data_IF_139521993968
#
_entry.id   IF_139521993968
#
_cell.length_a   1.000
_cell.length_b   1.000
_cell.length_c   1.000
_cell.angle_alpha   90.00
_cell.angle_beta   90.00
_cell.angle_gamma   90.00
#
_symmetry.space_group_name_H-M   'P 1'
#
loop_
_entity.id
_entity.type
_entity.pdbx_description
1 polymer ?
#
# COMPACT_ATOMS: atom_id res chain seq x y z
N UNK A 1 -44.04 18.04 9.46
CA UNK A 1 -43.72 16.63 9.37
C UNK A 1 -42.61 16.05 8.19
N UNK A 2 -41.48 16.23 8.86
CA UNK A 2 -40.85 15.70 7.80
C UNK A 2 -40.22 14.22 8.77
N UNK A 3 -40.43 13.81 7.43
CA UNK A 3 -39.89 11.83 7.72
C UNK A 3 -38.58 11.94 8.38
N UNK A 4 -38.16 11.09 8.76
CA UNK A 4 -37.14 10.60 9.60
C UNK A 4 -35.91 10.19 8.46
N UNK A 5 -35.10 10.44 7.62
CA UNK A 5 -34.13 9.56 7.03
C UNK A 5 -34.06 8.07 7.54
N UNK A 6 -33.91 6.98 6.20
CA UNK A 6 -33.83 5.92 6.66
C UNK A 6 -32.04 6.12 7.03
N UNK A 7 -31.67 5.10 8.21
CA UNK A 7 -30.14 4.88 8.78
C UNK A 7 -30.16 3.74 7.79
N UNK A 8 -29.33 3.69 6.97
CA UNK A 8 -28.66 2.70 5.88
C UNK A 8 -27.92 2.00 6.84
N UNK A 9 -27.80 0.18 7.33
CA UNK A 9 -27.35 -0.30 8.20
C UNK A 9 -25.55 -0.27 7.54
N UNK A 10 -25.13 0.17 8.89
CA UNK A 10 -23.17 -0.01 8.13
C UNK A 10 -22.85 -1.08 8.22
N UNK A 11 -22.18 -1.40 6.78
CA UNK A 11 -21.43 -2.55 6.36
C UNK A 11 -20.45 -3.13 7.47
N UNK A 12 -21.22 -3.62 8.53
CA UNK A 12 -20.36 -4.45 9.32
C UNK A 12 -19.88 -5.49 8.68
N UNK A 13 -18.19 -5.50 8.87
CA UNK A 13 -17.39 -6.40 8.07
C UNK A 13 -17.49 -7.72 8.73
N UNK A 14 -18.51 -8.43 8.64
CA UNK A 14 -18.59 -10.17 9.08
C UNK A 14 -18.32 -11.03 8.04
N UNK A 15 -17.17 -11.80 8.05
CA UNK A 15 -16.49 -12.33 7.43
C UNK A 15 -15.99 -12.08 6.16
N UNK A 16 -14.45 -12.52 5.94
CA UNK A 16 -14.34 -13.85 5.80
C UNK A 16 -12.95 -13.49 7.08
N UNK A 17 -12.95 -14.33 8.20
CA UNK A 17 -11.89 -15.30 8.61
C UNK A 17 -12.82 -16.48 7.88
N UNK A 18 -11.23 -17.38 7.48
CA UNK A 18 -11.50 -18.60 6.85
C UNK A 18 -12.41 -19.54 8.03
N UNK A 19 -13.31 -20.47 7.41
CA UNK A 19 -14.23 -20.92 8.04
C UNK A 19 -13.72 -22.11 8.74
N UNK A 20 -14.19 -21.88 9.86
CA UNK A 20 -14.40 -22.84 11.19
C UNK A 20 -14.61 -24.19 10.58
N UNK A 21 -14.84 -24.97 9.42
CA UNK A 21 -14.56 -26.08 9.33
C UNK A 21 -13.18 -26.80 8.76
N UNK A 22 -11.99 -26.68 8.87
CA UNK A 22 -10.72 -26.81 8.52
C UNK A 22 -10.42 -27.09 7.38
N UNK A 23 -11.28 -26.21 6.30
CA UNK A 23 -11.35 -26.55 5.37
C UNK A 23 -9.78 -25.49 4.57
N UNK A 24 -9.31 -26.04 3.54
CA UNK A 24 -7.91 -25.81 2.87
C UNK A 24 -8.39 -24.77 2.07
N UNK A 25 -8.05 -23.28 2.45
CA UNK A 25 -8.08 -22.30 1.08
C UNK A 25 -6.54 -22.16 0.57
N UNK A 26 -7.25 -21.78 -1.41
CA UNK A 26 -5.74 -21.48 -2.09
C UNK A 26 -6.31 -20.43 -2.50
N UNK A 27 -5.25 -19.32 -2.53
CA UNK A 27 -5.28 -18.33 -3.29
C UNK A 27 -4.20 -17.68 -4.00
N UNK A 28 -4.35 -17.27 -5.53
CA UNK A 28 -3.18 -16.58 -6.04
C UNK A 28 -2.97 -15.25 -5.76
N UNK A 29 -1.69 -14.29 -5.97
CA UNK A 29 -2.23 -13.35 -5.25
C UNK A 29 -1.59 -12.48 -7.23
N UNK A 30 -2.07 -10.93 -6.82
CA UNK A 30 -1.96 -10.59 -8.10
C UNK A 30 -1.21 -9.72 -8.13
N UNK A 31 -0.39 -8.97 -9.40
CA UNK A 31 0.43 -8.12 -9.61
C UNK A 31 0.30 -7.43 -10.79
N UNK A 32 -0.59 -6.62 -11.35
CA UNK A 32 -0.55 -6.36 -12.90
C UNK A 32 -0.16 -7.33 -13.81
N UNK A 33 -1.12 -7.90 -14.08
CA UNK A 33 -1.61 -9.60 -14.96
C UNK A 33 -0.51 -10.50 -14.39
N UNK A 34 0.19 -10.33 -13.54
CA UNK A 34 1.35 -11.58 -12.60
C UNK A 34 0.12 -12.32 -11.91
N UNK A 35 0.96 -13.93 -11.75
CA UNK A 35 1.11 -14.31 -10.75
C UNK A 35 1.96 -14.61 -9.20
N UNK A 36 2.32 -13.61 -8.79
CA UNK A 36 4.19 -14.16 -7.84
C UNK A 36 3.73 -14.97 -6.88
N UNK A 37 2.73 -15.23 -6.57
CA UNK A 37 2.84 -16.38 -5.37
C UNK A 37 1.05 -16.74 -5.56
N UNK A 38 1.34 -18.16 -5.25
CA UNK A 38 0.09 -18.67 -4.14
C UNK A 38 0.13 -18.96 -2.92
N UNK A 39 -0.68 -19.22 -2.29
CA UNK A 39 -0.85 -19.03 -1.01
C UNK A 39 -1.78 -20.27 -0.68
N UNK A 40 -1.69 -20.95 0.47
CA UNK A 40 -2.40 -22.07 1.12
C UNK A 40 -2.41 -21.59 2.48
N UNK A 41 -3.70 -21.46 2.94
CA UNK A 41 -4.17 -21.12 3.93
C UNK A 41 -4.76 -22.11 4.93
N UNK A 42 -4.67 -23.25 5.81
CA UNK A 42 -5.27 -24.09 6.70
C UNK A 42 -5.25 -23.92 8.19
N UNK A 43 -6.44 -24.13 8.61
CA UNK A 43 -6.23 -24.30 10.32
C UNK A 43 -6.89 -25.35 10.42
N UNK A 44 -6.37 -26.05 11.73
CA UNK A 44 -7.04 -27.08 12.12
C UNK A 44 -7.91 -27.24 12.87
N UNK A 45 -8.96 -27.89 13.20
CA UNK A 45 -10.01 -28.23 14.32
C UNK A 45 -9.02 -28.29 15.52
N UNK A 46 -9.78 -27.33 15.96
CA UNK A 46 -8.83 -26.89 17.95
C UNK A 46 -7.71 -26.03 17.70
N UNK A 47 -7.11 -25.56 16.69
CA UNK A 47 -6.18 -25.09 16.90
C UNK A 47 -6.43 -23.24 16.31
N UNK A 48 -5.35 -22.39 17.78
CA UNK A 48 -5.95 -21.24 17.39
C UNK A 48 -5.68 -20.02 16.15
N UNK A 49 -4.53 -20.94 15.56
CA UNK A 49 -3.53 -20.54 14.32
C UNK A 49 -3.71 -21.27 13.37
N UNK A 50 -4.34 -20.27 12.14
CA UNK A 50 -3.71 -21.20 10.65
C UNK A 50 -2.57 -20.95 10.48
N UNK A 51 -2.58 -22.25 9.49
CA UNK A 51 -0.98 -22.82 8.93
C UNK A 51 -0.82 -21.55 7.42
N UNK A 52 -0.22 -20.84 7.52
CA UNK A 52 0.05 -20.09 6.04
C UNK A 52 1.03 -21.02 5.61
N UNK A 53 1.04 -21.04 3.68
CA UNK A 53 2.64 -21.51 3.23
C UNK A 53 2.26 -20.52 1.64
N UNK A 54 3.45 -19.79 1.58
CA UNK A 54 3.45 -19.38 0.22
C UNK A 54 4.37 -19.75 -0.68
N UNK A 55 4.16 -19.84 -1.50
CA UNK A 55 5.06 -20.90 -3.13
C UNK A 55 5.08 -19.50 -4.07
N UNK A 56 6.49 -19.27 -4.46
CA UNK A 56 6.57 -18.50 -5.70
C UNK A 56 6.38 -19.63 -7.19
N UNK A 57 5.67 -18.23 -7.83
CA UNK A 57 5.55 -18.90 -9.65
C UNK A 57 6.73 -18.86 -10.34
N UNK A 58 6.79 -20.14 -11.18
CA UNK A 58 8.15 -20.26 -12.05
C UNK A 58 7.41 -19.54 -13.08
N UNK A 59 7.98 -19.04 -13.92
CA UNK A 59 8.03 -18.13 -15.04
C UNK A 59 8.88 -19.10 -16.07
N UNK A 60 8.50 -19.64 -16.81
CA UNK A 60 8.81 -20.54 -17.83
C UNK A 60 8.02 -20.88 -18.83
N UNK A 61 6.73 -20.83 -18.93
CA UNK A 61 5.16 -21.04 -19.85
C UNK A 61 4.44 -19.72 -19.62
N UNK A 62 3.37 -19.94 -20.01
CA UNK A 62 1.93 -19.26 -20.99
C UNK A 62 1.26 -19.25 -19.43
N UNK A 63 1.26 -20.45 -18.81
CA UNK A 63 0.18 -20.93 -17.77
C UNK A 63 1.31 -20.40 -16.23
N UNK A 64 0.93 -19.90 -15.37
CA UNK A 64 1.98 -19.85 -13.92
C UNK A 64 1.80 -21.25 -13.12
N UNK A 65 3.26 -21.53 -13.30
CA UNK A 65 3.50 -22.84 -12.67
C UNK A 65 3.63 -22.30 -11.06
N UNK A 66 3.98 -22.85 -10.07
CA UNK A 66 3.98 -22.68 -8.84
C UNK A 66 5.65 -23.86 -8.01
N UNK A 67 6.84 -23.30 -7.62
CA UNK A 67 7.54 -24.05 -6.55
C UNK A 67 6.29 -25.27 -6.05
N UNK A 68 6.85 -26.64 -6.07
CA UNK A 68 6.36 -27.56 -5.27
C UNK A 68 6.20 -27.47 -3.46
N UNK A 69 7.62 -27.15 -3.31
CA UNK A 69 7.66 -26.44 -1.88
C UNK A 69 7.80 -25.15 -1.51
N UNK A 70 6.82 -24.35 -0.03
CA UNK A 70 6.70 -23.14 0.19
C UNK A 70 8.18 -22.73 0.12
N UNK A 71 8.20 -21.08 -0.22
CA UNK A 71 9.72 -20.58 -0.25
C UNK A 71 9.30 -19.99 1.51
N UNK A 72 8.20 -20.05 2.03
CA UNK A 72 8.02 -19.21 2.99
C UNK A 72 6.61 -19.55 4.07
N UNK A 73 6.71 -20.19 5.18
CA UNK A 73 5.53 -20.34 6.20
C UNK A 73 5.42 -19.42 7.20
N UNK A 74 4.18 -19.55 7.55
CA UNK A 74 3.57 -18.41 9.02
C UNK A 74 2.77 -19.54 9.52
N UNK A 75 2.86 -19.26 11.31
CA UNK A 75 1.50 -19.66 11.87
C UNK A 75 0.70 -17.99 12.33
N UNK A 76 -0.13 -18.15 11.43
CA UNK A 76 -1.10 -16.60 12.11
C UNK A 76 -2.22 -16.99 12.59
N UNK A 77 -2.22 -16.12 13.91
CA UNK A 77 -3.67 -15.59 14.50
C UNK A 77 -4.79 -15.27 13.60
N UNK A 78 -4.53 -14.80 13.06
CA UNK A 78 -5.59 -14.09 11.62
C UNK A 78 -4.95 -13.58 10.85
N UNK A 79 -5.95 -14.15 9.62
CA UNK A 79 -5.20 -13.83 7.60
C UNK A 79 -6.63 -12.89 7.89
N UNK A 80 -6.16 -11.74 7.02
CA UNK A 80 -6.84 -11.08 6.62
C UNK A 80 -6.86 -11.19 4.92
N UNK A 81 -8.00 -11.94 4.02
CA UNK A 81 -8.20 -11.91 2.89
C UNK A 81 -8.55 -10.61 1.92
N UNK A 82 -7.37 -10.06 0.95
CA UNK A 82 -7.89 -8.99 0.49
C UNK A 82 -8.87 -9.36 -0.71
N UNK A 83 -9.71 -8.36 -0.37
CA UNK A 83 -11.05 -7.93 -1.16
C UNK A 83 -11.29 -6.57 -2.19
N UNK A 84 -11.53 -7.14 -3.13
CA UNK A 84 -11.65 -6.03 -3.94
C UNK A 84 -13.09 -5.41 -4.30
N UNK A 85 -13.70 -4.05 -3.67
CA UNK A 85 -15.46 -4.36 -3.45
C UNK A 85 -15.56 -3.60 -4.99
N UNK A 86 -14.66 -2.71 -5.47
CA UNK A 86 -15.26 -1.62 -6.93
C UNK A 86 -15.69 -2.86 -8.26
N UNK A 87 -15.29 -4.28 -8.03
CA UNK A 87 -15.74 -4.86 -8.49
C UNK A 87 -16.61 -6.24 -8.34
N UNK A 88 -18.14 -5.50 -7.42
CA UNK A 88 -18.78 -6.32 -6.79
C UNK A 88 -19.59 -7.69 -7.59
N UNK A 89 -19.70 -7.46 -9.00
CA UNK A 89 -20.08 -8.64 -9.86
C UNK A 89 -19.32 -9.67 -10.21
N UNK A 90 -17.61 -9.44 -10.63
CA UNK A 90 -16.53 -10.23 -10.31
C UNK A 90 -16.04 -10.45 -9.17
N UNK A 91 -16.62 -10.55 -8.19
CA UNK A 91 -15.50 -10.58 -6.48
C UNK A 91 -15.04 -11.71 -6.49
N UNK A 92 -15.67 -13.18 -6.53
CA UNK A 92 -14.70 -14.13 -6.83
C UNK A 92 -13.59 -14.43 -7.57
N UNK A 93 -13.36 -14.00 -8.55
CA UNK A 93 -12.14 -13.50 -9.44
C UNK A 93 -11.11 -12.79 -8.46
N UNK A 94 -11.53 -11.98 -7.67
CA UNK A 94 -10.14 -11.12 -6.59
C UNK A 94 -10.50 -11.04 -5.18
N UNK A 95 -10.52 -11.98 -4.85
CA UNK A 95 -10.50 -12.86 -3.29
C UNK A 95 -8.98 -12.99 -3.00
N UNK A 96 -8.49 -12.66 -2.00
CA UNK A 96 -7.14 -13.38 -1.83
C UNK A 96 -6.00 -12.45 -3.09
N UNK A 97 -6.41 -11.10 -3.26
CA UNK A 97 -5.40 -10.69 -4.49
C UNK A 97 -3.89 -10.44 -3.71
N UNK A 98 -4.13 -10.32 -2.47
CA UNK A 98 -3.09 -10.44 -1.41
C UNK A 98 -3.85 -10.66 -0.09
N UNK A 99 -2.92 -10.98 1.06
CA UNK A 99 -3.16 -11.26 2.15
C UNK A 99 -2.36 -10.21 3.04
N UNK A 100 -3.06 -9.95 4.52
CA UNK A 100 -2.18 -9.68 5.52
C UNK A 100 -2.52 -10.64 6.77
N UNK A 101 -1.39 -11.20 7.31
CA UNK A 101 -1.62 -11.96 8.50
C UNK A 101 -1.25 -11.19 9.68
N UNK A 102 -1.66 -11.71 10.90
CA UNK A 102 -1.33 -10.99 12.15
C UNK A 102 -0.89 -12.33 12.87
N UNK A 103 0.30 -12.11 12.63
CA UNK A 103 1.33 -12.98 13.64
C UNK A 103 1.20 -13.29 15.17
N UNK A 104 1.38 -12.44 16.09
CA UNK A 104 1.51 -12.33 17.43
C UNK A 104 1.09 -10.70 17.68
N UNK A 105 0.62 -9.54 18.54
CA UNK A 105 0.92 -8.50 19.10
C UNK A 105 0.18 -7.81 17.91
N UNK A 106 1.65 -6.60 17.27
CA UNK A 106 1.74 -5.65 16.34
C UNK A 106 2.26 -6.27 15.70
N UNK A 107 2.48 -7.50 14.89
CA UNK A 107 3.40 -8.03 13.95
C UNK A 107 2.36 -8.55 12.87
N UNK A 108 3.08 -8.08 11.80
CA UNK A 108 2.04 -8.73 10.73
C UNK A 108 3.33 -8.69 9.40
N UNK A 109 2.71 -9.28 8.64
CA UNK A 109 3.32 -10.15 7.26
C UNK A 109 2.31 -9.32 6.05
N UNK A 110 3.25 -8.40 5.41
CA UNK A 110 1.74 -8.55 4.01
C UNK A 110 2.18 -9.36 2.72
N UNK A 111 1.22 -9.89 2.50
CA UNK A 111 1.65 -10.93 1.39
C UNK A 111 0.89 -10.41 -0.07
N UNK A 112 1.79 -9.71 -0.96
CA UNK A 112 1.35 -9.00 -1.96
C UNK A 112 2.32 -8.95 -3.06
N UNK A 113 2.61 -8.18 -4.04
CA UNK A 113 3.72 -8.28 -5.24
C UNK A 113 5.03 -8.89 -4.11
N UNK A 114 5.12 -8.53 -3.37
CA UNK A 114 6.67 -9.31 -1.97
C UNK A 114 5.48 -9.61 -0.94
N UNK A 115 6.74 -10.20 -0.19
CA UNK A 115 6.52 -10.83 1.43
C UNK A 115 7.28 -9.89 1.93
N UNK A 116 6.79 -9.34 3.12
CA UNK A 116 7.28 -8.53 3.91
C UNK A 116 6.70 -8.42 5.54
N UNK A 117 7.34 -8.16 6.28
CA UNK A 117 7.00 -7.90 7.70
C UNK A 117 6.74 -6.60 8.13
N UNK A 118 6.30 -6.11 9.07
CA UNK A 118 5.94 -4.73 9.73
C UNK A 118 5.19 -4.99 11.12
N UNK A 119 5.92 -3.68 11.60
CA UNK A 119 5.44 -3.44 12.93
C UNK A 119 4.35 -2.69 13.05
N UNK A 120 2.90 -2.42 13.24
CA UNK A 120 1.85 -1.80 13.08
C UNK A 120 1.99 -0.60 14.63
N UNK A 121 1.37 0.11 14.76
CA UNK A 121 1.22 1.36 15.27
C UNK A 121 0.02 0.87 17.13
N UNK A 122 -1.06 0.24 16.19
CA UNK A 122 -2.09 -0.05 16.71
C UNK A 122 -2.48 -1.63 16.27
N UNK A 123 -3.42 -2.30 16.84
CA UNK A 123 -4.03 -3.42 16.07
C UNK A 123 -4.83 -3.00 14.76
N UNK A 124 -4.43 -3.93 13.79
CA UNK A 124 -5.27 -3.56 12.38
C UNK A 124 -6.52 -4.33 12.86
N UNK A 125 -7.67 -3.32 12.74
CA UNK A 125 -9.29 -3.87 12.93
C UNK A 125 -9.88 -4.10 10.96
N UNK A 126 -9.10 -3.29 10.02
CA UNK A 126 -9.62 -3.48 8.78
C UNK A 126 -8.76 -3.67 7.98
N UNK A 127 -8.82 -4.32 6.68
CA UNK A 127 -8.08 -5.10 5.68
C UNK A 127 -8.85 -5.16 4.40
N UNK A 128 -8.38 -4.10 3.05
CA UNK A 128 -8.97 -4.14 2.17
C UNK A 128 -7.76 -3.98 0.50
N UNK A 129 -7.83 -4.63 -0.55
CA UNK A 129 -7.26 -4.83 -1.83
C UNK A 129 -8.06 -4.46 -2.83
N UNK A 130 -8.63 -3.40 -2.98
CA UNK A 130 -9.39 -2.90 -4.34
C UNK A 130 -8.15 -3.09 -5.46
N UNK A 131 -8.79 -3.50 -6.50
CA UNK A 131 -7.85 -4.06 -7.57
C UNK A 131 -8.17 -3.30 -8.67
N UNK A 132 -7.61 -2.00 -9.29
CA UNK A 132 -7.60 -1.36 -9.92
C UNK A 132 -7.68 -1.40 -11.47
N UNK A 133 -7.38 -0.99 -12.73
CA UNK A 133 -7.23 -1.09 -13.90
C UNK A 133 -5.81 -2.36 -14.16
N UNK A 134 -6.53 -3.07 -14.93
CA UNK A 134 -4.81 -3.95 -15.24
C UNK A 134 -4.46 -4.68 -14.43
N UNK A 135 -4.84 -5.00 -13.48
CA UNK A 135 -5.15 -6.68 -12.50
C UNK A 135 -4.35 -5.48 -11.21
N UNK A 136 -3.49 -4.47 -10.91
CA UNK A 136 -3.07 -3.95 -9.90
C UNK A 136 -3.61 -4.02 -8.77
N UNK A 137 -3.44 -4.53 -7.74
CA UNK A 137 -3.42 -4.61 -6.13
C UNK A 137 -3.57 -3.34 -5.56
N UNK A 138 -4.53 -2.64 -4.69
CA UNK A 138 -3.79 -1.45 -3.68
C UNK A 138 -3.98 -1.61 -2.42
N UNK A 139 -3.51 -2.82 -2.10
CA UNK A 139 -4.02 -2.82 -0.54
C UNK A 139 -3.56 -2.07 0.57
N UNK A 140 -4.32 -2.05 1.61
CA UNK A 140 -4.36 -0.84 2.90
C UNK A 140 -5.25 -1.80 4.24
N UNK A 141 -4.26 -1.15 5.48
CA UNK A 141 -5.07 -1.77 6.28
C UNK A 141 -5.41 -0.14 7.00
N UNK A 142 -6.69 -0.80 8.06
CA UNK A 142 -6.89 0.39 8.84
C UNK A 142 -6.42 -0.27 10.40
N UNK A 143 -6.05 0.38 11.25
CA UNK A 143 -6.10 0.43 12.81
C UNK A 143 -7.25 0.96 13.50
N UNK A 144 -7.06 0.77 14.86
CA UNK A 144 -8.24 1.05 15.95
C UNK A 144 -7.89 2.58 15.94
N UNK A 145 -6.73 3.34 15.82
CA UNK A 145 -6.78 4.52 15.97
C UNK A 145 -6.80 4.93 14.50
N UNK A 146 -6.83 4.76 13.54
CA UNK A 146 -7.63 5.09 12.19
C UNK A 146 -6.26 5.86 11.04
N UNK A 147 -5.06 4.70 11.83
CA UNK A 147 -4.09 5.09 10.76
C UNK A 147 -4.18 3.96 9.72
N UNK A 148 -3.96 4.85 8.31
CA UNK A 148 -3.90 3.35 7.21
C UNK A 148 -2.69 2.86 6.88
N UNK A 149 -2.50 1.89 6.35
CA UNK A 149 -1.22 1.37 6.27
C UNK A 149 -1.42 1.27 4.27
N UNK A 150 -1.02 1.68 3.34
CA UNK A 150 -0.33 1.78 2.48
C UNK A 150 1.10 1.01 1.71
N UNK A 151 0.27 -0.33 1.72
CA UNK A 151 1.24 -1.52 1.47
C UNK A 151 2.67 -1.38 0.63
N UNK A 152 1.69 -1.09 -0.63
CA UNK A 152 2.60 -0.95 -2.05
C UNK A 152 3.10 0.53 -2.21
N UNK A 153 2.85 1.61 -1.04
CA UNK A 153 3.48 2.33 -1.20
C UNK A 153 4.33 2.87 0.37
N UNK A 154 4.43 1.97 0.76
CA UNK A 154 5.68 1.94 2.26
C UNK A 154 4.86 3.32 2.77
N UNK A 155 3.82 3.69 3.20
CA UNK A 155 3.46 4.84 3.86
C UNK A 155 2.24 4.68 4.52
N UNK A 156 2.41 4.93 5.65
CA UNK A 156 1.21 5.26 6.98
C UNK A 156 0.76 6.51 7.04
N UNK A 157 -0.57 6.70 6.95
CA UNK A 157 -1.30 7.96 6.57
C UNK A 157 -2.00 8.40 7.62
N UNK A 158 -1.81 9.18 8.63
CA UNK A 158 -2.64 9.38 9.75
C UNK A 158 -4.43 9.98 9.31
N UNK A 159 -4.89 9.12 10.65
CA UNK A 159 -6.05 9.13 10.99
C UNK A 159 -6.53 10.41 10.70
N UNK A 160 -6.66 11.37 11.11
CA UNK A 160 -6.97 12.67 11.70
C UNK A 160 -7.26 13.15 10.38
N UNK A 161 -6.64 12.55 8.96
CA UNK A 161 -7.15 13.11 7.38
C UNK A 161 -8.64 12.41 6.85
N UNK A 162 -9.12 11.82 8.15
CA UNK A 162 -10.10 10.77 7.74
C UNK A 162 -11.64 10.78 8.35
N UNK A 163 -11.38 12.07 9.18
CA UNK A 163 -12.24 12.08 10.54
C UNK A 163 -13.36 12.29 9.71
N UNK A 164 -13.69 12.70 9.16
CA UNK A 164 -14.89 13.38 7.73
C UNK A 164 -14.93 12.98 6.40
N UNK A 165 -13.78 11.49 6.26
CA UNK A 165 -14.07 11.20 4.61
C UNK A 165 -14.22 9.70 4.80
N UNK A 166 -14.84 9.26 3.93
CA UNK A 166 -14.89 7.84 3.33
C UNK A 166 -13.61 7.61 1.76
N UNK A 167 -12.93 8.95 1.60
CA UNK A 167 -11.81 8.84 0.39
C UNK A 167 -11.17 7.49 0.38
N UNK A 168 -10.75 6.78 -0.50
CA UNK A 168 -9.32 5.71 -0.66
C UNK A 168 -8.47 6.34 -0.30
N UNK A 169 -7.71 5.59 0.92
CA UNK A 169 -6.18 6.05 1.50
C UNK A 169 -5.62 6.64 -0.05
N UNK A 170 -5.43 5.75 -1.00
CA UNK A 170 -4.50 5.72 -2.13
C UNK A 170 -4.70 7.07 -2.64
N UNK A 171 -5.97 7.29 -3.20
CA UNK A 171 -6.56 8.42 -3.82
C UNK A 171 -6.28 9.59 -2.96
N UNK A 172 -6.77 9.40 -1.75
CA UNK A 172 -6.22 10.64 -0.87
C UNK A 172 -4.39 10.81 -0.84
N UNK A 173 -3.38 9.91 -0.68
CA UNK A 173 -2.21 9.83 -0.76
C UNK A 173 -1.72 10.44 -2.07
N UNK A 174 -1.84 10.03 -3.25
CA UNK A 174 -1.77 10.92 -4.28
C UNK A 174 -2.01 12.30 -4.90
N UNK A 175 -3.28 12.73 -4.40
CA UNK A 175 -3.25 13.62 -4.35
C UNK A 175 -2.77 14.79 -3.53
N UNK A 176 -2.52 14.41 -2.19
CA UNK A 176 -1.70 14.82 -0.93
C UNK A 176 -0.27 14.68 -1.07
N UNK A 177 0.69 13.57 -2.26
CA UNK A 177 1.82 13.45 -2.20
C UNK A 177 2.52 14.54 -2.99
N UNK A 178 1.66 15.13 -3.96
CA UNK A 178 2.16 16.43 -4.64
C UNK A 178 2.54 18.01 -3.78
N UNK A 179 4.17 17.73 -3.93
CA UNK A 179 4.58 18.96 -3.59
C UNK A 179 4.64 20.15 -4.89
N UNK A 180 4.84 19.86 -5.95
CA UNK A 180 4.51 21.01 -6.85
C UNK A 180 3.71 20.26 -7.98
N UNK A 181 3.18 21.39 -9.21
CA UNK A 181 2.15 20.72 -9.96
C UNK A 181 2.43 19.73 -11.22
N UNK A 182 1.57 18.82 -11.18
CA UNK A 182 1.64 17.51 -12.18
C UNK A 182 1.71 17.92 -13.38
N UNK A 183 3.00 18.01 -13.99
CA UNK A 183 2.90 18.54 -15.37
C UNK A 183 2.70 17.09 -16.08
N UNK A 184 2.58 16.22 -15.99
CA UNK A 184 1.98 15.18 -16.25
C UNK A 184 0.58 15.14 -16.97
N UNK A 185 -0.28 16.05 -16.25
CA UNK A 185 -1.67 16.03 -16.62
C UNK A 185 -1.92 17.22 -17.30
N UNK A 186 -3.21 17.40 -18.17
CA UNK A 186 -3.54 18.27 -19.09
C UNK A 186 -5.04 18.50 -18.55
N UNK A 187 -5.49 19.95 -17.89
CA UNK A 187 -4.09 20.51 -17.30
C UNK A 187 -3.71 20.18 -16.04
N UNK A 188 -2.33 20.64 -15.98
CA UNK A 188 -1.28 20.06 -14.98
C UNK A 188 -2.16 20.22 -13.60
N UNK A 189 -1.88 19.08 -12.52
CA UNK A 189 -2.83 19.19 -10.81
C UNK A 189 -2.32 20.02 -10.13
N UNK A 190 -2.82 20.73 -9.46
CA UNK A 190 -2.23 21.30 -8.47
C UNK A 190 -1.98 20.74 -7.24
N UNK A 191 -0.75 20.79 -6.47
CA UNK A 191 -0.40 20.31 -4.88
C UNK A 191 -1.81 20.82 -4.24
N UNK A 192 -1.76 19.92 -3.08
CA UNK A 192 -2.75 20.18 -1.70
C UNK A 192 -2.42 21.38 -1.31
N UNK A 193 -1.07 21.64 -1.17
CA UNK A 193 -0.38 22.83 -0.41
C UNK A 193 0.58 23.55 -1.52
N UNK A 194 0.15 24.46 -1.65
CA UNK A 194 0.46 25.51 -2.54
C UNK A 194 1.74 25.41 -2.39
N UNK A 195 3.02 25.88 -3.00
CA UNK A 195 4.11 26.66 -2.65
C UNK A 195 4.91 25.88 -1.47
N UNK A 196 4.96 24.69 -1.24
CA UNK A 196 5.18 23.90 -0.20
C UNK A 196 6.94 24.73 0.09
N UNK A 197 7.16 25.65 1.09
CA UNK A 197 8.60 25.97 1.40
C UNK A 197 8.92 26.80 0.12
N UNK A 198 8.30 27.33 -0.52
CA UNK A 198 8.30 28.49 -1.45
C UNK A 198 8.66 27.49 -3.08
N UNK A 199 8.65 26.05 -2.71
CA UNK A 199 8.85 25.52 -3.91
C UNK A 199 7.92 25.48 -4.73
N UNK A 200 8.58 25.93 -6.13
CA UNK A 200 7.59 25.79 -7.46
C UNK A 200 7.58 25.02 -8.54
N UNK A 201 8.95 24.39 -8.44
CA UNK A 201 9.69 23.65 -9.93
C UNK A 201 10.72 22.35 -8.97
N UNK A 202 10.79 21.61 -9.77
CA UNK A 202 11.28 20.51 -9.35
C UNK A 202 12.42 20.28 -10.48
N UNK A 203 13.95 20.02 -10.94
CA UNK A 203 14.86 19.45 -11.93
C UNK A 203 15.77 18.41 -11.79
N UNK A 204 15.69 17.94 -12.28
CA UNK A 204 17.03 16.67 -12.55
C UNK A 204 17.50 17.18 -13.87
N UNK A 205 18.81 17.30 -13.60
CA UNK A 205 19.54 18.11 -14.69
C UNK A 205 18.78 19.26 -15.36
N UNK A 206 18.57 19.65 -16.58
CA UNK A 206 17.78 19.85 -17.53
C UNK A 206 16.54 20.08 -17.80
N UNK A 207 15.96 18.71 -16.99
CA UNK A 207 14.60 18.56 -17.30
C UNK A 207 13.63 18.76 -16.03
N UNK A 208 12.40 19.23 -16.38
CA UNK A 208 11.72 19.45 -15.20
C UNK A 208 10.87 18.43 -14.79
N UNK A 209 10.45 18.13 -13.39
CA UNK A 209 9.87 16.55 -13.18
C UNK A 209 8.73 17.14 -12.13
N UNK A 210 7.28 16.58 -11.61
CA UNK A 210 6.59 16.46 -10.61
C UNK A 210 7.24 16.24 -9.64
N UNK A 211 7.48 16.96 -8.64
CA UNK A 211 7.95 16.58 -7.10
C UNK A 211 6.77 15.89 -6.33
N UNK A 212 6.75 14.76 -5.72
CA UNK A 212 6.49 14.11 -4.66
C UNK A 212 7.47 14.00 -3.25
N UNK A 213 6.31 13.77 -2.57
CA UNK A 213 6.79 12.53 -1.53
C UNK A 213 7.24 11.30 -1.90
N UNK A 214 8.50 10.73 -1.00
CA UNK A 214 8.43 9.81 -1.10
C UNK A 214 9.52 9.12 0.40
N UNK A 215 8.66 7.74 0.16
CA UNK A 215 8.64 7.38 2.06
C UNK A 215 10.49 7.03 2.14
N UNK A 216 11.36 6.67 1.38
CA UNK A 216 12.61 6.16 1.11
C UNK A 216 13.28 7.46 0.23
N UNK A 217 13.64 8.71 1.08
CA UNK A 217 13.76 9.60 0.56
C UNK A 217 15.49 9.59 -0.11
N UNK A 218 16.23 8.73 0.99
CA UNK A 218 17.74 8.27 0.88
C UNK A 218 17.99 7.73 -0.51
N UNK A 219 17.66 6.68 -1.06
CA UNK A 219 17.07 5.64 -1.79
C UNK A 219 17.00 6.05 -3.29
N UNK A 220 16.03 7.38 -2.82
CA UNK A 220 15.44 8.14 -4.03
C UNK A 220 16.06 8.83 -4.37
N UNK A 221 17.12 10.12 -3.63
CA UNK A 221 18.23 10.56 -4.18
C UNK A 221 19.03 9.85 -4.82
N UNK A 222 19.70 8.85 -4.35
CA UNK A 222 20.56 7.97 -4.77
C UNK A 222 20.09 7.27 -6.29
N UNK A 223 18.75 7.31 -6.88
CA UNK A 223 18.46 7.04 -7.68
C UNK A 223 18.22 7.82 -8.86
N UNK A 224 17.85 9.00 -8.37
CA UNK A 224 17.68 10.40 -8.99
C UNK A 224 18.59 11.31 -9.61
N UNK A 225 19.89 10.49 -8.76
CA UNK A 225 21.08 11.61 -8.80
C UNK A 225 21.88 11.02 -10.12
N UNK A 226 21.60 10.01 -10.17
CA UNK A 226 22.69 9.26 -11.43
C UNK A 226 21.86 9.96 -12.80
N UNK A 227 20.84 10.47 -12.76
CA UNK A 227 20.02 11.17 -13.95
C UNK A 227 20.43 12.21 -14.13
N UNK A 228 20.78 12.95 -13.47
CA UNK A 228 21.32 14.64 -13.10
C UNK A 228 21.35 15.17 -11.79
N UNK A 229 21.63 16.41 -11.57
CA UNK A 229 21.66 17.21 -10.20
C UNK A 229 20.11 17.54 -10.10
N UNK A 230 20.14 17.13 -8.90
CA UNK A 230 18.68 17.68 -8.30
C UNK A 230 18.64 19.09 -7.59
N UNK A 231 17.26 19.87 -8.12
CA UNK A 231 17.07 21.45 -7.99
C UNK A 231 15.91 21.50 -7.75
N UNK A 232 16.00 22.86 -7.11
CA UNK A 232 14.09 22.81 -6.86
C UNK A 232 13.96 24.42 -7.30
N UNK A 233 13.19 24.66 -7.57
CA UNK A 233 12.68 26.85 -7.74
C UNK A 233 12.18 27.19 -6.59
N UNK A 234 12.62 28.32 -6.01
CA UNK A 234 12.14 29.00 -4.75
C UNK A 234 12.29 30.59 -5.36
N UNK A 235 11.10 30.64 -5.89
CA UNK A 235 10.84 32.36 -6.40
C UNK A 235 11.23 32.30 -7.61
N UNK A 236 12.68 33.02 -7.78
CA UNK A 236 13.00 33.04 -8.94
C UNK A 236 14.79 32.17 -9.18
N UNK A 237 14.96 31.86 -7.98
CA UNK A 237 16.16 31.42 -7.81
C UNK A 237 16.06 29.41 -7.70
N UNK A 238 17.13 29.01 -8.62
CA UNK A 238 17.32 27.73 -8.47
C UNK A 238 18.28 27.13 -7.88
N UNK A 239 17.78 26.39 -7.14
CA UNK A 239 19.09 26.38 -6.05
C UNK A 239 19.31 24.64 -6.10
N UNK A 240 20.62 24.17 -5.81
CA UNK A 240 20.98 22.61 -5.98
C UNK A 240 20.06 22.15 -4.40
N UNK A 241 19.89 20.70 -4.66
CA UNK A 241 20.19 20.08 -3.18
C UNK A 241 20.79 18.91 -3.31
N UNK A 242 21.81 19.26 -2.14
CA UNK A 242 22.23 18.01 -1.28
C UNK A 242 21.67 16.96 -1.22
N UNK A 243 21.79 15.69 -0.54
CA UNK A 243 21.18 14.14 -0.39
C UNK A 243 20.51 14.98 0.93
N UNK A 244 20.88 15.81 2.19
CA UNK A 244 20.66 15.94 3.23
C UNK A 244 19.79 17.02 2.99
N UNK A 245 19.78 17.62 2.46
CA UNK A 245 18.38 19.05 1.92
C UNK A 245 17.17 18.16 1.13
N UNK A 246 17.17 16.92 0.08
CA UNK A 246 16.25 16.75 -0.40
C UNK A 246 15.80 15.74 1.03
N UNK A 247 16.45 15.27 1.64
CA UNK A 247 15.83 14.22 2.90
C UNK A 247 15.04 15.12 3.89
N UNK A 248 15.85 15.92 4.22
CA UNK A 248 15.29 17.25 5.03
C UNK A 248 13.44 17.61 4.28
N UNK A 249 13.53 18.46 2.85
CA UNK A 249 12.36 18.36 2.34
C UNK A 249 11.17 17.44 2.34
N UNK A 250 11.75 15.64 2.01
CA UNK A 250 10.84 15.35 2.70
C UNK A 250 10.25 14.70 4.29
N UNK A 251 11.13 14.86 4.84
CA UNK A 251 11.17 14.98 6.26
C UNK A 251 9.60 15.96 6.25
N UNK A 252 9.62 16.92 6.02
CA UNK A 252 9.06 18.32 6.22
C UNK A 252 7.68 18.12 5.93
N UNK A 253 7.83 18.00 4.67
CA UNK A 253 6.83 17.61 3.83
C UNK A 253 5.67 16.46 4.68
N UNK A 254 6.46 15.24 5.22
CA UNK A 254 5.56 14.09 6.14
C UNK A 254 5.06 14.86 6.65
N UNK A 255 5.32 15.50 7.69
CA UNK A 255 4.97 16.05 8.85
C UNK A 255 3.67 16.99 8.49
N UNK A 256 4.00 17.40 7.90
CA UNK A 256 2.68 18.85 7.09
C UNK A 256 1.77 17.80 6.75
N UNK A 257 1.87 16.66 5.93
CA UNK A 257 0.94 16.21 4.97
C UNK A 257 0.29 14.92 6.11
N UNK A 258 1.07 14.84 7.12
CA UNK A 258 0.29 14.07 7.92
C UNK A 258 0.62 12.54 7.55
N UNK A 259 2.03 11.81 6.64
CA UNK A 259 2.84 10.68 6.78
C UNK A 259 3.61 10.51 7.16
N UNK A 260 3.90 8.94 7.06
CA UNK A 260 5.05 8.26 7.71
C UNK A 260 5.40 7.31 7.12
N UNK A 261 6.35 6.93 6.81
CA UNK A 261 7.10 5.54 6.09
C UNK A 261 6.87 4.62 7.39
N UNK A 262 6.21 3.79 6.10
CA UNK A 262 6.04 2.38 6.93
C UNK A 262 7.74 1.26 6.79
N UNK A 263 7.87 1.03 7.92
CA UNK A 263 9.25 0.33 7.88
C UNK A 263 8.78 -0.90 8.04
N UNK A 264 9.42 -1.78 6.94
CA UNK A 264 9.08 -2.93 6.51
C UNK A 264 10.55 -3.48 6.38
N UNK A 265 10.49 -5.17 7.22
CA UNK A 265 11.78 -5.79 6.27
C UNK A 265 11.50 -7.12 5.28
N UNK A 266 11.80 -6.94 4.08
CA UNK A 266 11.38 -7.70 2.70
C UNK A 266 11.81 -9.37 3.03
N UNK A 267 10.95 -10.09 3.14
CA UNK A 267 11.49 -11.43 3.71
C UNK A 267 11.19 -12.46 2.10
N UNK A 268 10.35 -11.54 0.94
CA UNK A 268 10.37 -12.55 -0.04
C UNK A 268 10.15 -11.95 -1.06
N UNK A 269 10.95 -11.59 -2.30
CA UNK A 269 10.98 -10.58 -3.18
C UNK A 269 10.15 -11.04 -4.45
N UNK A 270 9.67 -10.14 -5.07
CA UNK A 270 9.19 -10.85 -6.02
C UNK A 270 10.42 -11.34 -6.95
N UNK A 271 9.84 -12.02 -7.83
CA UNK A 271 10.82 -12.92 -9.11
C UNK A 271 10.30 -12.18 -10.23
N UNK A 272 11.48 -10.94 -10.25
CA UNK A 272 11.06 -10.32 -11.73
C UNK A 272 11.32 -11.40 -13.31
#
# INVERSE_FOLDING_TARGET
MKQPADDAPEPGNKRAAVSADGRKATYLVHDNGGRPFKISVQRQPGDPKAQVQVFKAIYDEEMPRYEEEPCISFSAERVFVGQSPKHAKHRARFDGNSLLLHLEGLKYVFVGENVFAFTAKYPITKYVSPVGNNDVPYPWAMDEQGFRYLMISSVIVTGKLFENSDTDPYDLFFDRALMTADIGMVPPKQPFHAQFQGITEFWIGENQYTFRYEPHPEKDFDRLSRRGELSVVKGSEKIKLSKDDYVTLMQDFADLAGFETLHSETLVERHI
#
